data_IF_458191220766
#
_entry.id   IF_458191220766
#
_cell.length_a   1.000
_cell.length_b   1.000
_cell.length_c   1.000
_cell.angle_alpha   90.00
_cell.angle_beta   90.00
_cell.angle_gamma   90.00
#
_symmetry.space_group_name_H-M   'P 1'
#
loop_
_entity.id
_entity.type
_entity.pdbx_description
1 polymer ?
#
# COMPACT_ATOMS: atom_id res chain seq x y z
N UNK A 1 -7.59 -20.36 28.09
CA UNK A 1 -9.20 -20.70 28.32
C UNK A 1 -9.93 -19.65 27.38
N UNK A 2 -10.41 -20.17 26.53
CA UNK A 2 -10.76 -20.06 25.04
C UNK A 2 -12.28 -19.39 25.11
N UNK A 3 -12.23 -18.14 24.59
CA UNK A 3 -12.99 -17.11 24.66
C UNK A 3 -13.41 -17.08 22.90
N UNK A 4 -14.29 -17.82 22.56
CA UNK A 4 -14.75 -17.90 21.46
C UNK A 4 -15.78 -16.54 20.87
N UNK A 5 -15.39 -15.72 20.32
CA UNK A 5 -16.25 -14.43 19.98
C UNK A 5 -17.24 -15.26 19.03
N UNK A 6 -18.63 -15.41 19.10
CA UNK A 6 -19.61 -15.88 17.73
C UNK A 6 -20.16 -14.29 17.99
N UNK A 7 -19.18 -13.65 16.61
CA UNK A 7 -19.60 -12.14 15.91
C UNK A 7 -21.00 -12.98 14.73
N UNK A 8 -21.91 -13.16 16.06
CA UNK A 8 -23.44 -13.10 14.18
C UNK A 8 -23.86 -12.02 13.60
N UNK A 9 -23.41 -11.88 12.38
CA UNK A 9 -23.56 -10.65 11.49
C UNK A 9 -24.94 -10.36 11.33
N UNK A 10 -25.39 -9.67 12.06
CA UNK A 10 -26.92 -9.68 11.88
C UNK A 10 -27.24 -8.40 10.48
N UNK A 11 -27.26 -9.16 9.61
CA UNK A 11 -27.71 -8.55 8.12
C UNK A 11 -28.64 -7.60 8.47
N UNK A 12 -28.68 -6.32 8.73
CA UNK A 12 -30.10 -5.60 8.73
C UNK A 12 -30.20 -5.67 6.78
N UNK A 13 -31.43 -6.40 6.53
CA UNK A 13 -32.16 -6.19 5.37
C UNK A 13 -32.71 -5.12 4.76
N UNK A 14 -31.75 -4.42 3.79
CA UNK A 14 -31.52 -3.17 3.24
C UNK A 14 -32.88 -2.94 2.43
N UNK A 15 -33.68 -2.24 3.03
CA UNK A 15 -35.31 -2.18 2.74
C UNK A 15 -35.19 -1.49 0.82
N UNK A 16 -35.27 -1.93 -0.16
CA UNK A 16 -35.15 -1.59 -1.16
C UNK A 16 -35.30 -0.23 -1.59
N UNK A 17 -35.10 0.74 -1.26
CA UNK A 17 -35.77 2.59 -2.05
C UNK A 17 -34.80 1.79 -3.75
N UNK A 18 -35.96 1.74 -4.57
CA UNK A 18 -35.85 1.94 -5.79
C UNK A 18 -35.34 3.09 -6.49
N UNK A 19 -33.81 3.82 -6.14
CA UNK A 19 -32.73 4.46 -6.56
C UNK A 19 -32.27 4.45 -7.97
N UNK A 20 -32.62 5.27 -9.08
CA UNK A 20 -32.53 5.04 -10.26
C UNK A 20 -30.92 4.56 -10.12
N UNK A 21 -30.98 4.13 -11.19
CA UNK A 21 -29.48 2.93 -10.78
C UNK A 21 -28.17 3.99 -11.93
N UNK A 22 -27.54 3.67 -10.57
CA UNK A 22 -26.25 4.35 -10.69
C UNK A 22 -25.50 3.38 -11.07
N UNK A 23 -24.90 3.68 -12.36
CA UNK A 23 -24.18 2.58 -13.24
C UNK A 23 -22.76 2.61 -12.11
N UNK A 24 -22.57 1.60 -11.53
CA UNK A 24 -20.72 1.64 -11.36
C UNK A 24 -20.07 1.12 -12.63
N UNK A 25 -19.08 1.94 -12.49
CA UNK A 25 -17.93 1.54 -13.15
C UNK A 25 -16.52 0.85 -12.76
N UNK A 26 -16.33 0.12 -13.38
CA UNK A 26 -14.74 -0.38 -13.42
C UNK A 26 -13.82 0.36 -13.50
N UNK A 27 -13.01 0.45 -12.86
CA UNK A 27 -11.94 1.69 -13.08
C UNK A 27 -10.56 1.21 -13.13
N UNK A 28 -9.71 1.36 -14.00
CA UNK A 28 -8.41 0.67 -13.96
C UNK A 28 -7.09 1.36 -13.55
N UNK A 29 -6.74 0.75 -12.13
CA UNK A 29 -5.60 1.68 -11.30
C UNK A 29 -4.65 1.33 -12.29
N UNK A 30 -3.33 2.55 -12.24
CA UNK A 30 -1.93 2.60 -12.91
C UNK A 30 -1.48 1.16 -12.26
N UNK A 31 -0.86 0.10 -12.44
CA UNK A 31 0.43 -0.64 -11.99
C UNK A 31 1.38 0.26 -11.50
N UNK A 32 2.24 0.03 -10.29
CA UNK A 32 2.66 0.92 -9.73
C UNK A 32 3.93 0.00 -8.68
N UNK A 33 4.88 -0.44 -8.75
CA UNK A 33 5.70 -0.98 -7.97
C UNK A 33 6.22 0.05 -7.09
N UNK A 34 6.70 -0.29 -5.87
CA UNK A 34 7.25 0.99 -4.80
C UNK A 34 7.71 0.11 -3.35
N UNK A 35 8.98 0.37 -3.02
CA UNK A 35 9.35 -0.20 -1.38
C UNK A 35 9.16 1.10 -0.63
N UNK A 36 8.78 2.11 -1.18
CA UNK A 36 8.75 3.34 -0.43
C UNK A 36 7.64 3.43 1.22
N UNK A 37 6.57 2.94 0.77
CA UNK A 37 5.44 2.70 1.33
C UNK A 37 5.88 1.90 2.42
N UNK A 38 5.16 2.27 4.13
CA UNK A 38 5.15 2.06 4.85
C UNK A 38 4.23 2.14 6.16
N UNK A 39 3.50 0.78 5.79
CA UNK A 39 2.44 1.16 6.69
C UNK A 39 2.66 0.63 8.52
N UNK A 40 3.29 0.54 9.00
CA UNK A 40 4.02 0.86 10.56
C UNK A 40 5.09 0.97 10.87
N UNK A 41 5.29 1.80 12.01
CA UNK A 41 6.73 1.97 12.78
C UNK A 41 6.98 3.30 12.28
N UNK A 42 6.36 4.03 12.03
CA UNK A 42 6.74 5.46 11.32
C UNK A 42 6.45 6.62 12.38
N UNK A 43 6.66 7.56 12.13
CA UNK A 43 7.19 8.38 13.27
C UNK A 43 5.78 9.05 13.37
N UNK A 44 5.20 9.38 14.82
CA UNK A 44 3.60 9.61 14.80
C UNK A 44 3.29 11.00 13.93
N UNK A 45 2.16 11.05 13.52
CA UNK A 45 1.51 11.92 12.24
C UNK A 45 2.50 12.12 11.14
N UNK A 46 3.18 10.87 10.59
CA UNK A 46 3.73 11.16 9.58
C UNK A 46 3.23 9.64 8.57
N UNK A 47 2.61 8.94 8.97
CA UNK A 47 1.97 7.62 8.50
C UNK A 47 1.43 7.23 7.73
N UNK A 48 0.83 8.51 6.84
CA UNK A 48 0.61 7.86 5.46
C UNK A 48 1.40 9.11 4.29
N UNK A 49 2.30 9.96 4.79
CA UNK A 49 3.19 10.85 3.96
C UNK A 49 3.95 10.51 2.60
N UNK A 50 4.25 9.28 2.64
CA UNK A 50 5.01 8.23 1.83
C UNK A 50 4.14 7.92 0.54
N UNK A 51 2.44 8.26 0.42
CA UNK A 51 1.36 7.61 -0.15
C UNK A 51 1.91 9.41 -1.21
N UNK A 52 1.96 9.96 -0.44
CA UNK A 52 2.35 11.61 -1.66
C UNK A 52 3.51 12.02 -1.95
N UNK A 53 4.37 11.28 -1.33
CA UNK A 53 6.22 11.42 -2.20
C UNK A 53 6.55 10.41 -2.94
N UNK A 54 6.14 9.31 -2.83
CA UNK A 54 5.92 8.40 -3.60
C UNK A 54 5.47 8.30 -4.82
N UNK A 55 4.45 9.28 -5.39
CA UNK A 55 3.51 9.68 -6.23
C UNK A 55 2.42 8.98 -6.29
N UNK A 56 1.96 7.91 -5.49
CA UNK A 56 0.85 6.99 -5.88
C UNK A 56 -0.41 8.33 -6.18
N UNK A 57 -1.07 7.82 -7.50
CA UNK A 57 -2.08 8.51 -8.07
C UNK A 57 -3.28 7.72 -6.91
N UNK A 58 -4.65 8.91 -7.24
CA UNK A 58 -5.71 8.12 -6.69
C UNK A 58 -6.11 6.98 -8.16
N UNK A 59 -6.74 6.01 -7.34
CA UNK A 59 -7.21 4.59 -8.57
C UNK A 59 -8.30 5.72 -8.70
N UNK A 60 -9.21 5.88 -7.70
CA UNK A 60 -10.51 6.45 -7.87
C UNK A 60 -11.16 7.21 -6.51
N UNK A 61 -12.20 8.30 -6.76
CA UNK A 61 -12.73 9.21 -6.13
C UNK A 61 -14.27 8.47 -5.86
N UNK A 62 -14.50 8.80 -4.95
CA UNK A 62 -16.11 8.65 -4.60
C UNK A 62 -16.52 10.11 -3.94
N UNK A 63 -17.67 10.69 -4.42
CA UNK A 63 -18.50 11.94 -3.93
C UNK A 63 -19.21 11.70 -2.53
N UNK A 64 -19.18 12.85 -1.51
CA UNK A 64 -19.32 12.42 -0.27
C UNK A 64 -20.81 12.71 -0.33
N UNK A 65 -21.39 11.91 -0.42
CA UNK A 65 -23.10 11.24 -0.78
C UNK A 65 -23.76 10.05 0.20
N UNK A 66 -22.63 10.11 1.30
CA UNK A 66 -23.40 9.61 2.42
C UNK A 66 -23.16 10.19 3.96
N UNK A 67 -23.68 11.49 4.09
CA UNK A 67 -23.72 12.22 4.94
C UNK A 67 -24.48 11.49 6.18
N UNK A 68 -23.73 11.78 7.69
CA UNK A 68 -23.92 10.73 8.84
C UNK A 68 -23.11 9.36 9.30
N UNK A 69 -22.72 8.89 7.78
CA UNK A 69 -22.30 7.33 7.67
C UNK A 69 -20.69 7.71 7.66
N UNK A 70 -19.56 6.18 7.56
CA UNK A 70 -18.17 6.59 6.90
C UNK A 70 -18.33 6.60 5.87
N UNK A 71 -17.67 7.42 4.55
CA UNK A 71 -17.85 7.74 3.66
C UNK A 71 -16.55 7.70 2.75
N UNK A 72 -16.50 6.93 1.83
CA UNK A 72 -15.28 6.57 1.34
C UNK A 72 -15.27 8.13 0.52
N UNK A 73 -13.88 8.69 0.40
CA UNK A 73 -13.69 9.55 -0.47
C UNK A 73 -12.37 9.08 -1.72
N UNK A 74 -11.10 9.08 -1.13
CA UNK A 74 -10.26 8.23 -2.25
C UNK A 74 -9.43 7.08 -1.83
N UNK A 75 -9.60 6.16 -2.69
CA UNK A 75 -8.23 4.91 -3.01
C UNK A 75 -6.88 5.01 -3.56
N UNK A 76 -6.28 4.37 -3.17
CA UNK A 76 -4.76 4.81 -3.63
C UNK A 76 -4.36 3.14 -3.77
N UNK A 77 -3.31 2.54 -4.62
CA UNK A 77 -2.93 1.14 -4.84
C UNK A 77 -1.67 1.47 -5.41
N UNK A 78 -0.84 0.32 -4.58
CA UNK A 78 0.63 -0.28 -5.36
C UNK A 78 0.96 -1.47 -4.81
N UNK A 79 2.26 -1.82 -5.29
CA UNK A 79 2.68 -3.37 -4.65
C UNK A 79 3.66 -3.03 -4.66
N UNK A 80 4.68 -4.02 -3.93
CA UNK A 80 6.30 -4.18 -3.81
C UNK A 80 5.99 -5.78 -4.15
N UNK A 81 7.54 -6.92 -4.30
CA UNK A 81 7.45 -8.53 -4.32
C UNK A 81 6.78 -9.21 -2.98
N UNK A 82 6.39 -8.69 -1.51
CA UNK A 82 5.87 -9.12 -0.23
C UNK A 82 4.28 -8.62 -0.15
N UNK A 83 4.07 -7.03 -0.26
CA UNK A 83 2.71 -6.75 -0.55
C UNK A 83 2.23 -5.91 -1.50
N UNK A 84 0.65 -6.31 -1.15
CA UNK A 84 0.09 -5.03 -1.85
C UNK A 84 -0.78 -3.85 -1.24
N UNK A 85 -0.39 -2.75 -1.26
CA UNK A 85 -0.39 -1.51 -0.64
C UNK A 85 -1.36 -0.94 -0.93
N UNK A 86 -2.63 -1.01 0.40
CA UNK A 86 -3.84 -0.02 -0.35
C UNK A 86 -3.97 1.14 1.14
N UNK A 87 -4.49 2.17 0.16
CA UNK A 87 -4.79 3.56 1.06
C UNK A 87 -6.35 4.26 0.79
N UNK A 88 -6.84 4.18 1.96
CA UNK A 88 -8.35 5.12 1.61
C UNK A 88 -8.02 5.86 2.61
N UNK A 89 -9.06 7.49 2.16
CA UNK A 89 -9.56 8.56 2.47
C UNK A 89 -11.18 8.53 2.64
N UNK A 90 -11.28 9.44 3.55
CA UNK A 90 -12.76 9.67 3.98
C UNK A 90 -13.23 10.86 3.94
N UNK A 91 -14.19 11.08 3.78
CA UNK A 91 -15.17 12.28 3.56
C UNK A 91 -15.52 13.36 4.94
N UNK A 92 -14.58 13.43 6.05
CA UNK A 92 -14.68 13.70 7.68
C UNK A 92 -13.64 14.24 8.01
N UNK A 93 -14.00 15.55 8.30
CA UNK A 93 -12.66 16.44 9.21
C UNK A 93 -13.09 16.20 10.58
N UNK A 94 -13.09 14.74 11.35
CA UNK A 94 -13.53 14.29 12.45
C UNK A 94 -12.99 12.74 12.51
N UNK A 95 -12.34 12.74 13.55
CA UNK A 95 -11.98 11.14 13.59
C UNK A 95 -13.17 9.74 13.29
N UNK A 96 -13.40 8.75 12.52
CA UNK A 96 -14.33 8.08 12.73
C UNK A 96 -13.58 6.49 13.00
N UNK A 97 -14.30 5.80 13.68
CA UNK A 97 -14.52 4.19 14.35
C UNK A 97 -13.96 3.90 12.38
N UNK A 98 -12.92 3.03 12.11
CA UNK A 98 -12.50 1.84 11.05
C UNK A 98 -12.62 0.87 10.82
N UNK A 99 -13.22 -0.11 12.35
CA UNK A 99 -13.58 -1.42 12.76
C UNK A 99 -14.90 -1.68 11.53
N UNK A 100 -15.21 -0.94 10.79
CA UNK A 100 -16.65 -1.34 9.89
C UNK A 100 -15.94 -1.23 8.43
N UNK A 101 -14.65 -1.08 7.90
CA UNK A 101 -13.86 -0.92 7.00
C UNK A 101 -13.42 -2.13 6.34
N UNK A 102 -14.04 -2.33 5.42
CA UNK A 102 -13.64 -3.67 4.73
C UNK A 102 -12.69 -3.33 3.35
N UNK A 103 -12.16 -4.61 2.98
CA UNK A 103 -11.54 -4.98 1.51
C UNK A 103 -12.36 -6.51 1.02
N UNK A 104 -13.01 -6.11 -0.39
CA UNK A 104 -13.33 -7.28 -1.21
C UNK A 104 -12.31 -7.75 -1.97
N UNK A 105 -11.60 -8.33 -2.44
CA UNK A 105 -11.00 -9.32 -3.78
C UNK A 105 -11.53 -10.11 -4.74
N UNK A 106 -12.02 -9.78 -5.77
CA UNK A 106 -12.00 -10.80 -6.48
C UNK A 106 -10.85 -11.05 -7.32
N UNK A 107 -10.19 -12.37 -6.97
CA UNK A 107 -8.85 -13.05 -7.33
C UNK A 107 -8.49 -13.78 -8.27
N UNK A 108 -9.63 -13.87 -9.02
CA UNK A 108 -9.56 -14.59 -10.58
C UNK A 108 -10.37 -14.51 -11.38
N UNK A 109 -10.91 -12.76 -10.94
CA UNK A 109 -11.67 -11.88 -11.84
C UNK A 109 -13.61 -12.71 -12.78
N UNK A 110 -13.81 -13.53 -11.65
CA UNK A 110 -15.01 -14.09 -11.70
C UNK A 110 -16.31 -13.67 -11.38
N UNK A 111 -17.36 -12.73 -11.54
CA UNK A 111 -18.11 -12.33 -10.40
C UNK A 111 -19.32 -13.35 -10.18
N UNK A 112 -18.86 -14.89 -10.65
CA UNK A 112 -19.86 -15.82 -10.11
C UNK A 112 -19.28 -16.56 -9.39
N UNK A 113 -17.61 -16.13 -8.67
CA UNK A 113 -17.09 -17.39 -7.56
C UNK A 113 -17.14 -16.94 -6.79
N UNK A 114 -16.99 -15.72 -6.20
CA UNK A 114 -17.08 -14.71 -4.99
C UNK A 114 -18.06 -14.12 -4.91
N UNK A 115 -18.63 -13.72 -3.05
CA UNK A 115 -19.42 -13.34 -2.84
C UNK A 115 -19.47 -11.85 -3.36
N UNK A 116 -20.90 -11.99 -3.47
CA UNK A 116 -21.63 -10.68 -4.33
C UNK A 116 -21.41 -9.30 -3.17
N UNK A 117 -20.96 -8.31 -2.97
CA UNK A 117 -20.60 -7.45 -1.92
C UNK A 117 -21.93 -6.16 -1.95
N UNK A 118 -22.84 -6.29 -1.14
CA UNK A 118 -23.96 -5.48 -1.22
C UNK A 118 -25.17 -6.61 -2.35
N UNK A 119 -25.40 -7.38 -2.96
CA UNK A 119 -25.54 -7.68 -3.88
C UNK A 119 -25.69 -7.01 -5.41
N UNK A 120 -24.74 -5.50 -5.54
CA UNK A 120 -24.30 -5.06 -6.73
C UNK A 120 -24.06 -5.12 -7.41
N UNK A 121 -23.05 -6.35 -7.41
CA UNK A 121 -22.34 -7.03 -8.69
C UNK A 121 -21.28 -6.41 -9.27
N UNK A 122 -20.77 -5.74 -8.38
CA UNK A 122 -18.95 -5.32 -8.63
C UNK A 122 -18.04 -6.36 -8.64
N UNK A 123 -18.08 -7.39 -7.69
CA UNK A 123 -16.79 -8.04 -7.35
C UNK A 123 -17.56 -9.24 -7.21
N UNK A 124 -16.94 -11.07 -7.50
CA UNK A 124 -16.60 -12.07 -6.88
C UNK A 124 -15.93 -12.20 -5.95
N UNK A 125 -16.03 -11.24 -4.74
CA UNK A 125 -14.77 -11.36 -4.15
C UNK A 125 -14.44 -12.89 -3.03
N UNK A 126 -14.09 -13.53 -3.79
CA UNK A 126 -12.99 -14.43 -2.94
C UNK A 126 -12.28 -14.61 -1.87
N UNK A 127 -11.77 -13.55 -1.77
CA UNK A 127 -10.92 -13.32 -0.27
C UNK A 127 -11.18 -11.50 0.18
N UNK A 128 -11.05 -11.40 1.41
CA UNK A 128 -11.65 -10.39 2.28
C UNK A 128 -10.33 -9.82 3.30
N UNK A 129 -10.95 -8.54 3.74
CA UNK A 129 -9.99 -8.27 4.93
C UNK A 129 -11.41 -7.59 5.64
N UNK A 130 -11.46 -7.28 7.37
CA UNK A 130 -11.75 -6.56 7.65
C UNK A 130 -10.88 -6.23 8.64
N UNK A 131 -10.70 -5.18 8.78
CA UNK A 131 -9.12 -4.23 9.25
C UNK A 131 -8.12 -5.39 8.91
N UNK A 132 -7.26 -6.07 9.76
CA UNK A 132 -5.74 -6.54 9.69
C UNK A 132 -6.72 -8.22 9.25
N UNK A 133 -8.02 -8.52 9.22
CA UNK A 133 -8.26 -10.15 9.52
C UNK A 133 -8.92 -10.20 8.34
N UNK A 134 -7.78 -11.32 7.68
CA UNK A 134 -8.32 -11.95 6.70
C UNK A 134 -9.17 -13.14 6.55
N UNK A 135 -10.15 -13.16 5.43
CA UNK A 135 -11.22 -14.32 5.39
C UNK A 135 -11.72 -14.33 3.78
N UNK A 136 -11.76 -15.88 3.94
CA UNK A 136 -12.19 -16.01 2.19
C UNK A 136 -13.74 -16.45 2.67
N UNK A 137 -14.16 -16.25 1.15
CA UNK A 137 -15.00 -16.18 0.63
C UNK A 137 -15.52 -16.64 -0.66
N UNK A 138 -16.80 -17.14 -0.85
CA UNK A 138 -17.46 -17.95 -2.18
C UNK A 138 -18.75 -17.29 -2.19
N UNK A 139 -19.13 -17.19 -3.32
CA UNK A 139 -20.78 -17.66 -3.65
C UNK A 139 -21.90 -17.60 -2.86
N UNK A 140 -22.49 -16.83 -2.03
CA UNK A 140 -23.84 -17.02 -1.27
C UNK A 140 -23.27 -17.52 0.54
N UNK A 141 -21.91 -16.97 0.61
CA UNK A 141 -20.94 -17.44 1.69
C UNK A 141 -20.55 -16.27 1.87
N UNK A 142 -20.53 -15.76 3.10
CA UNK A 142 -19.94 -13.92 3.44
C UNK A 142 -18.31 -14.45 3.85
N UNK A 143 -18.52 -15.48 5.05
CA UNK A 143 -17.58 -16.42 5.34
C UNK A 143 -17.47 -17.67 5.63
N UNK A 144 -16.61 -18.42 5.03
CA UNK A 144 -15.86 -19.70 4.66
C UNK A 144 -15.60 -20.30 6.51
N UNK A 145 -15.13 -19.57 6.92
CA UNK A 145 -14.12 -20.01 8.35
C UNK A 145 -13.06 -21.14 7.77
N UNK A 146 -12.42 -20.93 6.47
CA UNK A 146 -11.32 -21.54 6.47
C UNK A 146 -10.03 -20.86 6.95
N UNK A 147 -9.16 -22.41 7.30
CA UNK A 147 -8.32 -21.49 7.54
C UNK A 147 -7.00 -20.25 6.70
N UNK A 148 -6.39 -19.34 7.12
CA UNK A 148 -5.76 -18.83 6.10
C UNK A 148 -4.58 -18.31 6.83
N UNK A 149 -2.78 -18.60 5.89
CA UNK A 149 -2.12 -18.58 6.75
C UNK A 149 -0.77 -17.70 5.56
N UNK A 150 -0.01 -17.74 6.20
CA UNK A 150 1.03 -16.58 4.94
C UNK A 150 1.27 -14.76 6.01
N UNK A 151 1.69 -14.07 5.39
CA UNK A 151 1.46 -13.20 6.26
C UNK A 151 2.99 -13.07 6.94
N UNK A 152 3.19 -11.63 7.86
CA UNK A 152 4.02 -11.35 8.58
C UNK A 152 3.66 -11.97 9.67
N UNK A 153 2.91 -12.48 10.60
CA UNK A 153 2.49 -13.07 11.20
C UNK A 153 1.74 -14.51 11.25
N UNK A 154 2.03 -15.03 9.86
CA UNK A 154 1.31 -16.64 9.78
C UNK A 154 0.10 -16.47 9.85
N UNK A 155 -1.25 -15.99 10.02
CA UNK A 155 -1.90 -15.95 9.62
C UNK A 155 -2.75 -15.63 8.51
N UNK A 156 -2.16 -14.90 7.31
CA UNK A 156 -2.62 -13.88 6.15
C UNK A 156 -2.74 -12.43 6.70
N UNK A 157 -2.54 -11.95 7.78
CA UNK A 157 -3.02 -10.80 8.20
C UNK A 157 -2.73 -9.79 7.29
N UNK A 158 -2.69 -8.80 7.54
CA UNK A 158 -2.67 -7.45 7.01
C UNK A 158 -1.72 -6.95 7.83
N UNK A 159 -0.74 -6.17 7.42
CA UNK A 159 0.00 -4.83 8.16
C UNK A 159 -1.06 -3.98 8.11
N UNK A 160 -1.63 -3.10 9.14
CA UNK A 160 -3.06 -1.88 8.87
C UNK A 160 -2.05 -0.46 10.16
N UNK A 161 -1.93 0.47 9.01
CA UNK A 161 -2.78 1.82 10.13
C UNK A 161 -4.08 2.48 9.94
N UNK A 162 -4.09 3.05 10.71
CA UNK A 162 -3.93 2.73 11.93
C UNK A 162 -4.68 1.28 12.63
N UNK A 163 -4.14 1.11 13.92
CA UNK A 163 -3.71 -0.64 13.93
C UNK A 163 -4.63 -0.74 15.51
N UNK A 164 -5.08 -1.60 15.88
CA UNK A 164 -5.84 -2.15 17.18
C UNK A 164 -5.34 -1.76 18.23
N UNK A 165 -5.53 -0.54 18.99
CA UNK A 165 -4.91 -0.60 20.58
C UNK A 165 -5.22 -1.02 21.38
N UNK A 166 -5.45 -2.42 21.28
CA UNK A 166 -6.25 -3.36 22.69
C UNK A 166 -7.68 -3.22 22.21
N UNK A 167 -8.53 -4.17 22.85
CA UNK A 167 -10.08 -4.48 22.88
C UNK A 167 -10.68 -3.21 22.39
N UNK A 168 -10.88 -2.50 23.29
CA UNK A 168 -12.29 -1.17 23.34
C UNK A 168 -11.29 -0.15 22.89
N UNK A 169 -10.72 -0.46 21.45
CA UNK A 169 -9.69 1.00 21.18
C UNK A 169 -9.59 0.45 19.57
N UNK A 170 -11.10 0.22 18.79
CA UNK A 170 -10.30 0.24 17.64
C UNK A 170 -9.95 1.20 16.41
N UNK A 171 -9.20 1.04 15.21
CA UNK A 171 -8.55 1.32 13.99
C UNK A 171 -9.48 2.74 14.34
N UNK A 172 -9.07 3.71 14.37
CA UNK A 172 -9.80 5.73 14.25
C UNK A 172 -8.82 6.47 13.49
N UNK A 173 -9.52 6.98 13.03
CA UNK A 173 -9.09 8.42 11.87
C UNK A 173 -10.05 8.54 10.82
N UNK A 174 -9.17 9.26 9.69
CA UNK A 174 -9.98 9.91 8.56
C UNK A 174 -9.32 9.41 7.48
N UNK A 175 -7.96 8.08 7.67
CA UNK A 175 -7.20 7.83 6.83
C UNK A 175 -7.13 6.14 7.13
N UNK A 176 -6.92 5.07 6.46
CA UNK A 176 -6.43 3.93 6.47
C UNK A 176 -5.57 2.99 5.49
N UNK A 177 -4.98 2.50 5.75
CA UNK A 177 -3.51 2.00 4.73
C UNK A 177 -3.46 0.68 5.62
N UNK A 178 -3.54 -0.27 4.43
CA UNK A 178 -3.02 -2.02 4.45
C UNK A 178 -1.56 -1.98 3.74
N UNK A 179 -1.09 -3.30 4.66
CA UNK A 179 0.30 -3.72 3.28
C UNK A 179 -0.72 -5.19 3.56
N UNK A 180 -1.21 -5.60 2.51
CA UNK A 180 -2.15 -6.95 2.12
C UNK A 180 -0.68 -7.99 1.40
N UNK A 181 -0.59 -8.81 2.52
CA UNK A 181 0.71 -10.15 1.85
C UNK A 181 0.21 -11.02 0.69
N UNK A 182 0.83 -10.78 -0.19
CA UNK A 182 1.37 -11.73 -1.22
C UNK A 182 1.23 -13.37 -1.20
N UNK A 183 2.21 -13.79 -0.20
CA UNK A 183 1.96 -14.87 0.44
C UNK A 183 1.02 -15.17 1.06
N UNK A 184 -0.22 -14.80 1.11
CA UNK A 184 -1.63 -14.92 1.91
C UNK A 184 -1.61 -16.42 1.35
N UNK A 185 -2.38 -17.75 1.55
CA UNK A 185 -3.17 -18.61 1.38
C UNK A 185 -3.93 -18.99 2.20
N UNK A 186 -5.07 -19.62 1.42
CA UNK A 186 -6.62 -20.38 1.70
C UNK A 186 -5.89 -21.84 2.20
N UNK A 187 -6.26 -22.65 3.01
CA UNK A 187 -5.72 -24.55 3.61
C UNK A 187 -7.14 -25.05 3.26
N UNK A 188 -7.49 -25.49 2.43
CA UNK A 188 -9.01 -26.32 1.95
C UNK A 188 -8.77 -27.45 0.76
N UNK A 189 -8.48 -28.62 0.81
CA UNK A 189 -7.88 -29.43 1.44
C UNK A 189 -6.32 -29.14 1.37
N UNK A 190 -6.25 -29.01 0.17
CA UNK A 190 -4.78 -28.19 -0.68
C UNK A 190 -4.57 -26.71 -0.31
N UNK A 191 -3.67 -26.44 0.27
CA UNK A 191 -2.85 -25.00 0.28
C UNK A 191 -3.12 -24.28 -1.30
N UNK A 192 -3.81 -23.37 -1.28
CA UNK A 192 -3.88 -22.34 -2.57
C UNK A 192 -3.45 -20.88 -1.97
N UNK A 193 -2.93 -20.26 -3.16
CA UNK A 193 -2.53 -18.74 -2.87
C UNK A 193 -4.11 -18.04 -3.15
N UNK A 194 -4.10 -16.79 -2.23
CA UNK A 194 -5.40 -15.76 -1.62
C UNK A 194 -5.53 -15.31 -3.41
N UNK A 195 -4.38 -15.07 -3.88
CA UNK A 195 -3.86 -13.87 -5.25
C UNK A 195 -3.57 -15.04 -6.44
N UNK A 196 -4.25 -15.77 -6.66
CA UNK A 196 -4.15 -16.85 -7.70
C UNK A 196 -3.47 -16.49 -9.23
N UNK A 197 -3.44 -15.13 -9.58
CA UNK A 197 -3.08 -13.99 -10.78
C UNK A 197 -3.12 -12.83 -10.45
N UNK A 198 -1.59 -12.31 -11.38
CA UNK A 198 -1.31 -10.98 -10.75
C UNK A 198 -2.21 -10.25 -11.19
N UNK A 199 -3.71 -10.29 -11.83
CA UNK A 199 -4.51 -9.56 -11.94
C UNK A 199 -5.81 -9.89 -11.47
N UNK A 200 -5.92 -8.57 -10.40
CA UNK A 200 -7.15 -8.50 -9.55
C UNK A 200 -8.34 -7.67 -9.66
N UNK A 201 -9.60 -7.77 -9.18
CA UNK A 201 -10.10 -6.64 -9.08
C UNK A 201 -10.85 -6.58 -7.48
N UNK A 202 -10.62 -5.31 -6.87
CA UNK A 202 -11.23 -4.96 -5.04
C UNK A 202 -12.42 -3.89 -5.32
N UNK A 203 -12.35 -4.07 -4.21
CA UNK A 203 -13.74 -2.77 -3.63
C UNK A 203 -13.45 -2.15 -1.86
N UNK A 204 -13.31 -0.95 -1.83
CA UNK A 204 -13.46 -0.95 -0.77
C UNK A 204 -15.06 -0.77 -0.24
N UNK A 205 -15.15 -1.47 0.97
CA UNK A 205 -16.75 -1.14 1.31
C UNK A 205 -16.59 -0.42 2.62
N UNK A 206 -18.11 0.04 3.43
CA UNK A 206 -18.30 0.07 4.98
C UNK A 206 -19.32 -0.24 5.17
N UNK A 207 -19.90 -1.11 5.91
CA UNK A 207 -20.80 -1.57 7.29
C UNK A 207 -21.39 -1.06 7.99
N UNK A 208 -21.08 -0.20 8.19
CA UNK A 208 -21.70 1.03 9.97
C UNK A 208 -22.81 0.83 10.24
N UNK A 209 -23.63 -0.17 9.57
CA UNK A 209 -25.16 -0.63 9.76
C UNK A 209 -26.03 0.74 9.82
N UNK A 210 -25.62 1.80 9.34
CA UNK A 210 -26.46 2.82 9.28
C UNK A 210 -26.46 3.34 7.40
N UNK A 211 -25.54 3.53 6.94
CA UNK A 211 -25.38 3.69 5.50
C UNK A 211 -24.61 2.86 5.02
N UNK A 212 -24.28 1.59 4.17
CA UNK A 212 -23.01 1.28 3.30
C UNK A 212 -22.69 2.01 2.52
N UNK A 213 -21.72 2.01 2.17
CA UNK A 213 -20.50 2.35 0.79
C UNK A 213 -19.72 1.60 0.43
N UNK A 214 -19.78 1.98 -0.60
CA UNK A 214 -18.60 0.83 -1.71
C UNK A 214 -18.16 2.22 -2.57
N UNK A 215 -16.70 1.51 -3.27
CA UNK A 215 -15.93 1.94 -4.30
C UNK A 215 -16.40 1.42 -5.38
N UNK A 216 -16.73 2.11 -6.64
CA UNK A 216 -16.16 1.24 -8.16
C UNK A 216 -15.14 0.41 -7.65
N UNK A 217 -15.63 -0.81 -8.79
CA UNK A 217 -14.92 -1.79 -8.57
C UNK A 217 -13.29 -1.29 -10.05
N UNK A 218 -12.53 -1.92 -8.68
CA UNK A 218 -11.12 -1.38 -9.28
C UNK A 218 -10.15 -2.48 -9.40
N UNK A 219 -9.84 -2.47 -10.87
CA UNK A 219 -8.91 -3.69 -11.64
C UNK A 219 -7.44 -3.05 -11.38
N UNK A 220 -6.64 -3.99 -10.76
CA UNK A 220 -5.43 -3.90 -10.91
C UNK A 220 -4.30 -5.19 -11.01
N UNK A 221 -3.18 -5.10 -11.85
CA UNK A 221 -2.61 -6.08 -11.66
C UNK A 221 -1.28 -5.55 -11.68
N UNK A 222 -1.02 -6.47 -10.49
CA UNK A 222 0.82 -6.33 -10.05
C UNK A 222 1.68 -5.72 -10.55
N UNK A 223 2.14 -4.93 -10.63
CA UNK A 223 3.37 -4.06 -11.05
C UNK A 223 4.82 -5.31 -10.61
N UNK A 224 5.56 -5.24 -11.65
CA UNK A 224 6.76 -5.84 -11.55
C UNK A 224 7.68 -4.73 -10.63
N UNK A 225 9.12 -5.85 -10.03
CA UNK A 225 9.93 -4.54 -9.56
C UNK A 225 10.33 -4.25 -10.64
N UNK A 226 11.24 -2.85 -11.25
CA UNK A 226 11.77 -2.16 -12.16
C UNK A 226 12.78 -3.40 -12.23
N UNK A 227 13.38 -3.34 -13.72
CA UNK A 227 14.59 -3.59 -13.63
C UNK A 227 15.71 -3.58 -12.63
N UNK A 228 16.23 -4.70 -12.21
CA UNK A 228 17.19 -3.76 -11.23
C UNK A 228 18.69 -3.69 -11.96
N UNK A 229 18.57 -2.09 -11.63
CA UNK A 229 19.67 -1.99 -12.36
C UNK A 229 21.08 -2.77 -12.30
N UNK A 230 21.21 -3.13 -14.05
CA UNK A 230 22.12 -4.19 -14.06
C UNK A 230 23.48 -3.87 -13.32
N UNK A 231 24.45 -4.80 -12.46
CA UNK A 231 24.77 -4.46 -11.42
C UNK A 231 25.13 -4.52 -9.95
N UNK A 232 23.72 -3.86 -9.67
CA UNK A 232 23.26 -3.53 -8.48
C UNK A 232 22.94 -5.05 -8.05
N UNK A 233 23.86 -5.31 -7.21
CA UNK A 233 23.74 -6.79 -6.78
C UNK A 233 23.15 -7.22 -5.51
N UNK A 234 23.17 -5.90 -4.22
CA UNK A 234 22.45 -6.19 -3.26
C UNK A 234 21.48 -5.56 -3.20
N UNK A 235 21.13 -4.30 -4.71
CA UNK A 235 19.76 -4.30 -4.39
C UNK A 235 19.20 -3.32 -3.54
N UNK A 236 20.34 -2.33 -3.62
CA UNK A 236 20.42 -0.71 -2.90
C UNK A 236 20.05 -0.22 -3.50
N UNK A 237 19.76 0.33 -5.12
CA UNK A 237 19.30 1.15 -5.55
C UNK A 237 20.63 2.18 -6.36
N UNK A 238 21.96 1.62 -5.79
CA UNK A 238 22.94 2.12 -6.54
C UNK A 238 24.05 0.64 -7.15
N UNK A 239 25.05 1.02 -7.74
CA UNK A 239 25.82 0.53 -8.25
C UNK A 239 26.95 0.83 -7.88
N UNK A 240 28.19 -0.16 -6.86
CA UNK A 240 29.29 0.76 -5.98
C UNK A 240 30.08 -0.67 -5.88
N UNK A 241 31.06 -0.25 -4.68
CA UNK A 241 31.93 -0.92 -4.46
C UNK A 241 31.41 -2.34 -3.45
N UNK A 242 29.99 -2.12 -2.48
CA UNK A 242 29.53 -3.29 -2.06
C UNK A 242 28.69 -4.02 -3.29
N UNK A 243 28.48 -3.61 -4.04
CA UNK A 243 27.85 -4.92 -5.34
C UNK A 243 28.81 -5.79 -5.29
N UNK A 244 30.69 -4.93 -6.02
CA UNK A 244 31.44 -5.82 -6.32
C UNK A 244 32.12 -6.77 -5.02
N UNK A 245 31.70 -6.97 -4.15
CA UNK A 245 32.53 -7.23 -2.79
C UNK A 245 31.00 -8.30 -2.47
N UNK A 246 30.01 -8.19 -2.86
CA UNK A 246 28.78 -8.92 -2.76
C UNK A 246 29.29 -10.19 -3.67
N UNK A 247 29.52 -9.43 -4.91
CA UNK A 247 29.88 -10.44 -6.00
C UNK A 247 30.68 -11.59 -6.72
N UNK A 248 32.08 -10.41 -5.55
CA UNK A 248 33.29 -11.32 -5.20
C UNK A 248 33.15 -12.44 -4.48
N UNK A 249 32.05 -12.42 -3.13
CA UNK A 249 31.70 -13.91 -2.33
C UNK A 249 30.75 -14.46 -3.23
N UNK A 250 29.96 -13.91 -3.70
CA UNK A 250 29.10 -14.61 -4.87
C UNK A 250 29.02 -14.63 -6.00
N UNK A 251 30.02 -14.85 -6.81
CA UNK A 251 29.72 -14.92 -8.56
C UNK A 251 28.35 -15.10 -8.72
N UNK A 252 27.37 -15.89 -8.32
CA UNK A 252 26.35 -15.92 -8.94
C UNK A 252 25.19 -14.99 -8.82
N UNK A 253 25.37 -13.74 -8.14
CA UNK A 253 24.78 -12.68 -8.26
C UNK A 253 24.81 -11.99 -9.32
N UNK A 254 25.35 -12.21 -10.31
CA UNK A 254 24.91 -11.54 -11.50
C UNK A 254 26.82 -11.68 -12.49
N UNK A 255 26.11 -10.67 -13.42
CA UNK A 255 27.74 -10.63 -14.69
C UNK A 255 28.43 -9.62 -13.97
N UNK A 256 29.73 -9.59 -14.11
CA UNK A 256 30.98 -8.77 -13.84
C UNK A 256 30.85 -7.79 -14.52
N UNK A 257 30.20 -7.90 -15.94
CA UNK A 257 30.47 -7.40 -17.28
C UNK A 257 29.34 -5.74 -17.19
N UNK A 258 28.30 -6.52 -16.04
CA UNK A 258 27.09 -5.51 -15.53
C UNK A 258 27.58 -4.62 -14.45
N UNK A 259 27.91 -5.26 -13.71
CA UNK A 259 28.37 -3.86 -12.61
C UNK A 259 29.73 -3.00 -13.43
N UNK A 260 30.16 -3.67 -13.89
CA UNK A 260 31.38 -2.56 -14.76
C UNK A 260 30.65 -1.72 -15.75
N UNK A 261 29.88 -1.93 -16.84
CA UNK A 261 28.84 -1.34 -17.13
C UNK A 261 28.43 -0.01 -16.35
N UNK A 262 27.63 -0.40 -14.93
CA UNK A 262 27.07 0.26 -14.21
C UNK A 262 27.23 1.15 -13.45
N UNK A 263 28.44 0.41 -12.54
CA UNK A 263 29.77 1.26 -11.85
C UNK A 263 29.67 3.08 -11.79
N UNK A 264 29.03 3.72 -11.02
CA UNK A 264 28.82 4.90 -10.37
C UNK A 264 27.49 5.61 -11.63
N UNK A 265 26.84 4.83 -11.99
CA UNK A 265 25.64 5.56 -12.50
C UNK A 265 24.50 5.75 -11.77
N UNK A 266 24.15 5.53 -10.37
CA UNK A 266 23.39 5.64 -9.44
C UNK A 266 23.43 7.61 -9.84
N UNK A 267 22.04 7.90 -9.96
CA UNK A 267 21.90 9.73 -9.64
C UNK A 267 22.56 10.06 -8.86
N UNK A 268 23.87 10.44 -9.06
CA UNK A 268 24.54 11.47 -7.85
C UNK A 268 23.95 12.63 -7.70
N UNK A 269 22.56 12.44 -6.19
CA UNK A 269 22.68 13.41 -5.57
C UNK A 269 23.96 14.64 -5.39
N UNK A 270 23.79 15.50 -5.86
CA UNK A 270 24.97 16.24 -5.88
C UNK A 270 24.39 17.21 -4.73
N UNK A 271 24.58 16.89 -3.11
CA UNK A 271 25.08 17.14 -2.32
C UNK A 271 26.31 18.37 -2.49
N UNK A 272 26.04 19.58 -2.80
CA UNK A 272 26.90 20.57 -2.93
C UNK A 272 28.13 20.59 -1.67
N UNK A 273 29.30 19.82 -1.97
CA UNK A 273 29.69 19.86 -0.88
C UNK A 273 30.44 21.53 -0.52
N UNK A 274 30.42 22.24 0.88
CA UNK A 274 30.46 23.20 0.64
C UNK A 274 31.92 23.24 0.86
N UNK A 275 32.37 23.84 -0.49
CA UNK A 275 33.79 23.80 -0.12
C UNK A 275 34.80 25.28 0.86
N UNK A 276 35.29 24.49 1.95
CA UNK A 276 35.33 25.80 2.86
C UNK A 276 36.63 26.28 1.93
N UNK A 277 37.38 25.96 1.27
CA UNK A 277 38.76 26.32 0.49
C UNK A 277 38.11 27.98 0.07
N UNK A 278 37.21 28.17 -0.60
CA UNK A 278 36.46 29.47 -1.32
C UNK A 278 36.30 30.73 -0.51
N UNK A 279 36.12 30.37 0.57
CA UNK A 279 36.46 31.45 1.96
C UNK A 279 37.81 31.84 2.54
N UNK A 280 38.42 30.83 2.46
CA UNK A 280 39.99 31.41 2.70
C UNK A 280 40.56 32.08 1.33
N UNK A 281 40.35 31.76 0.09
CA UNK A 281 41.07 32.31 -0.83
C UNK A 281 40.51 33.55 -0.87
N UNK A 282 38.98 34.05 -1.27
CA UNK A 282 38.49 35.55 -0.73
C UNK A 282 38.82 36.18 0.82
N UNK A 283 38.86 35.48 1.51
CA UNK A 283 39.86 36.28 2.69
C UNK A 283 41.01 37.04 2.43
N UNK A 284 42.17 35.72 1.96
CA UNK A 284 43.37 36.10 1.63
C UNK A 284 43.74 37.07 0.72
N UNK A 285 42.68 37.29 -0.74
CA UNK A 285 42.58 38.24 -1.81
C UNK A 285 42.00 39.28 -1.26
N UNK A 286 40.99 39.32 -0.64
CA UNK A 286 40.72 40.53 0.22
C UNK A 286 41.39 41.46 1.16
N UNK A 287 42.34 40.79 1.77
CA UNK A 287 43.92 41.18 2.60
C UNK A 287 44.81 41.40 1.96
N UNK A 288 44.69 41.02 0.84
CA UNK A 288 45.81 41.67 -0.21
C UNK A 288 45.51 42.52 -0.75
N UNK A 289 44.26 42.98 -0.94
CA UNK A 289 44.01 44.59 -1.56
C UNK A 289 43.76 45.29 -0.37
N UNK A 290 43.32 45.27 0.42
CA UNK A 290 43.63 45.95 1.94
C UNK A 290 44.86 46.29 1.91
N UNK A 291 45.48 45.67 1.81
CA UNK A 291 47.41 45.66 2.34
C UNK A 291 47.95 46.83 1.34
N UNK A 292 47.70 46.64 0.16
CA UNK A 292 48.37 47.37 -0.98
C UNK A 292 47.49 49.17 -0.94
N UNK A 293 46.12 49.40 -0.55
CA UNK A 293 45.63 50.69 -0.11
C UNK A 293 46.05 51.18 0.80
N UNK A 294 47.11 50.48 1.69
CA UNK A 294 47.51 51.38 2.83
C UNK A 294 48.79 51.83 2.63
N UNK A 295 49.72 52.15 1.68
CA UNK A 295 50.97 51.47 1.41
C UNK A 295 51.45 53.30 0.29
N UNK A 296 49.54 53.40 -0.26
CA UNK A 296 49.28 54.93 -1.44
C UNK A 296 49.02 56.15 -0.65
N UNK A 297 49.35 56.85 0.42
CA UNK A 297 49.26 57.84 1.14
C UNK A 297 50.51 58.15 2.34
#
# INVERSE_FOLDING_TARGET
MSLRLVFLALFAALTTCLASGVAFAQVTAPSIYTRDIVVQGEAEGTEFDDWASSGIPIATSDPADNPGSIDIADVQIANDSDYIYIHATFHTDTTLDLSQVFLGFDTDQDLLTGFDVFSVGLVGSDFAYQTDYPFHQVAGIYNTNLSIQGGPIGNGGALIFPYWQGVESPPAGTQFEWAIPLDAYIVDPIASLAFTSPSFTFVVFVDDQILGDVTDAISYTLAEPPPGEPGDFDADGDVDGDDFLLWQRDGGVGSLADWAANFGAATAATMSVPEPTACWLLTFAACSFASRRRRGN
#
